data_IF_529077934086
#
_entry.id   IF_529077934086
#
_cell.length_a   1.000
_cell.length_b   1.000
_cell.length_c   1.000
_cell.angle_alpha   90.00
_cell.angle_beta   90.00
_cell.angle_gamma   90.00
#
_symmetry.space_group_name_H-M   'P 1'
#
loop_
_entity.id
_entity.type
_entity.pdbx_description
1 polymer ?
#
# COMPACT_ATOMS: atom_id res chain seq x y z
N UNK A 1 -48.55 -22.32 -64.77
CA UNK A 1 -47.17 -20.98 -65.16
C UNK A 1 -45.90 -20.98 -64.46
N UNK A 2 -44.88 -20.95 -64.73
CA UNK A 2 -43.60 -20.76 -63.99
C UNK A 2 -43.66 -19.43 -63.18
N UNK A 3 -43.07 -18.68 -62.67
CA UNK A 3 -42.19 -19.48 -61.73
C UNK A 3 -41.23 -18.52 -60.50
N UNK A 4 -40.58 -19.11 -59.56
CA UNK A 4 -40.02 -18.43 -58.73
C UNK A 4 -39.03 -17.05 -58.14
N UNK A 5 -39.14 -16.18 -57.28
CA UNK A 5 -37.81 -15.35 -57.11
C UNK A 5 -37.67 -15.42 -55.60
N UNK A 6 -36.37 -15.53 -55.79
CA UNK A 6 -35.71 -15.85 -54.45
C UNK A 6 -35.48 -14.42 -53.60
N UNK A 7 -35.10 -13.94 -53.04
CA UNK A 7 -34.40 -12.94 -52.01
C UNK A 7 -34.39 -13.67 -50.58
N UNK A 8 -32.90 -13.18 -50.93
CA UNK A 8 -31.73 -13.79 -49.85
C UNK A 8 -31.16 -14.12 -48.22
N UNK A 9 -30.71 -14.92 -48.61
CA UNK A 9 -30.12 -14.90 -47.02
C UNK A 9 -28.62 -13.73 -47.27
N UNK A 10 -29.13 -13.08 -45.52
CA UNK A 10 -28.03 -12.18 -45.42
C UNK A 10 -28.02 -13.17 -43.93
N UNK A 11 -26.74 -14.02 -43.91
CA UNK A 11 -26.04 -14.12 -42.61
C UNK A 11 -25.15 -12.92 -42.80
N UNK A 12 -24.76 -12.89 -41.46
CA UNK A 12 -23.51 -11.61 -41.42
C UNK A 12 -23.80 -10.67 -40.59
N UNK A 13 -23.94 -10.44 -39.63
CA UNK A 13 -24.02 -9.39 -38.81
C UNK A 13 -23.91 -9.41 -36.91
N UNK A 14 -22.66 -9.99 -36.48
CA UNK A 14 -21.43 -9.10 -35.36
C UNK A 14 -22.82 -8.53 -34.05
N UNK A 15 -22.99 -9.62 -32.91
CA UNK A 15 -23.55 -8.98 -31.57
C UNK A 15 -22.90 -7.84 -31.17
N UNK A 16 -23.79 -6.74 -30.99
CA UNK A 16 -23.67 -5.76 -29.99
C UNK A 16 -23.87 -5.41 -28.88
N UNK A 17 -23.87 -6.82 -28.46
CA UNK A 17 -23.61 -7.08 -27.09
C UNK A 17 -22.45 -6.49 -26.22
N UNK A 18 -21.28 -6.64 -26.54
CA UNK A 18 -20.10 -6.07 -25.64
C UNK A 18 -19.46 -4.91 -25.08
N UNK A 19 -20.15 -4.10 -26.05
CA UNK A 19 -19.74 -2.49 -25.95
C UNK A 19 -19.50 -1.99 -24.21
N UNK A 20 -20.31 -1.88 -23.59
CA UNK A 20 -20.67 -1.27 -22.41
C UNK A 20 -20.00 -1.97 -21.06
N UNK A 21 -20.07 -3.20 -21.21
CA UNK A 21 -19.24 -4.20 -20.07
C UNK A 21 -17.30 -4.35 -20.71
N UNK A 22 -16.83 -3.63 -21.39
CA UNK A 22 -15.68 -3.59 -21.55
C UNK A 22 -15.32 -2.34 -21.48
N UNK A 23 -15.86 -1.58 -21.58
CA UNK A 23 -15.46 -0.17 -20.92
C UNK A 23 -15.51 0.47 -19.77
N UNK A 24 -16.72 -0.14 -18.79
CA UNK A 24 -17.10 -0.12 -17.40
C UNK A 24 -15.59 -1.29 -16.52
N UNK A 25 -15.28 -2.20 -17.58
CA UNK A 25 -14.20 -3.34 -17.11
C UNK A 25 -12.79 -2.56 -17.03
N UNK A 26 -12.38 -1.86 -18.45
CA UNK A 26 -11.49 -1.06 -18.66
C UNK A 26 -10.86 0.30 -17.64
N UNK A 27 -12.30 1.03 -16.96
CA UNK A 27 -12.55 1.78 -16.21
C UNK A 27 -11.79 1.47 -14.80
N UNK A 28 -12.46 0.17 -14.59
CA UNK A 28 -12.70 -0.23 -13.04
C UNK A 28 -10.73 -0.60 -12.70
N UNK A 29 -10.24 -1.42 -14.10
CA UNK A 29 -8.78 -1.88 -14.06
C UNK A 29 -8.09 -0.46 -13.97
N UNK A 30 -8.17 0.39 -15.11
CA UNK A 30 -7.83 1.91 -14.55
C UNK A 30 -7.40 2.29 -13.63
N UNK A 31 -8.90 2.59 -12.79
CA UNK A 31 -8.92 2.85 -11.33
C UNK A 31 -7.63 1.57 -10.42
N UNK A 32 -7.51 0.63 -10.04
CA UNK A 32 -6.90 -0.28 -9.34
C UNK A 32 -5.40 -0.32 -10.05
N UNK A 33 -4.88 0.32 -11.55
CA UNK A 33 -3.63 0.34 -11.88
C UNK A 33 -3.36 1.79 -11.08
N UNK A 34 -4.28 3.03 -10.97
CA UNK A 34 -3.93 4.11 -10.40
C UNK A 34 -3.82 3.86 -8.88
N UNK A 35 -4.62 3.03 -8.68
CA UNK A 35 -3.96 3.19 -6.81
C UNK A 35 -2.83 2.47 -6.90
N UNK A 36 -2.79 1.26 -7.16
CA UNK A 36 -1.58 0.41 -6.92
C UNK A 36 -0.17 1.31 -7.59
N UNK A 37 -0.39 1.93 -8.21
CA UNK A 37 0.94 3.10 -8.50
C UNK A 37 0.94 3.99 -7.29
N UNK A 38 -0.32 4.62 -6.44
CA UNK A 38 0.02 5.44 -5.58
C UNK A 38 0.41 4.52 -4.49
N UNK A 39 0.07 3.75 -3.77
CA UNK A 39 0.53 2.87 -2.87
C UNK A 39 1.99 2.43 -2.97
N UNK A 40 2.27 2.38 -4.48
CA UNK A 40 4.07 2.14 -4.45
C UNK A 40 4.47 3.15 -3.92
N UNK A 41 3.86 4.55 -4.97
CA UNK A 41 4.88 5.45 -4.72
C UNK A 41 4.79 6.13 -3.15
N UNK A 42 3.69 5.56 -2.22
CA UNK A 42 3.65 5.91 -0.99
C UNK A 42 4.48 5.13 0.15
N UNK A 43 4.75 3.89 -0.25
CA UNK A 43 5.21 2.45 0.14
C UNK A 43 7.00 2.88 -0.42
N UNK A 44 7.24 3.49 -1.18
CA UNK A 44 8.98 3.97 -1.86
C UNK A 44 9.32 5.32 -0.49
N UNK A 45 8.27 6.28 -0.76
CA UNK A 45 8.39 7.65 0.43
C UNK A 45 8.19 6.96 1.87
N UNK A 46 7.66 6.20 2.25
CA UNK A 46 8.25 5.54 4.14
C UNK A 46 9.45 4.28 4.33
N UNK A 47 8.94 3.81 3.22
CA UNK A 47 10.74 2.93 3.06
C UNK A 47 11.85 4.11 2.83
N UNK A 48 11.73 5.34 2.76
CA UNK A 48 13.07 6.14 2.80
C UNK A 48 13.23 7.08 3.61
N UNK A 49 12.22 6.21 5.14
CA UNK A 49 12.22 6.90 6.34
C UNK A 49 13.41 6.07 7.58
N UNK A 50 14.51 6.06 7.42
CA UNK A 50 15.59 5.57 8.39
C UNK A 50 14.67 4.95 9.79
N UNK A 51 14.99 3.95 9.85
CA UNK A 51 14.37 3.01 11.26
C UNK A 51 12.72 2.25 11.33
N UNK A 52 12.56 2.97 10.12
CA UNK A 52 10.92 2.60 10.05
C UNK A 52 10.50 1.39 9.86
N UNK A 53 9.74 0.69 10.53
CA UNK A 53 9.76 -0.67 10.31
C UNK A 53 8.47 -0.58 9.36
N UNK A 54 8.46 -1.50 8.39
CA UNK A 54 7.37 -1.34 7.19
C UNK A 54 7.53 -2.97 6.45
N UNK A 55 5.50 -3.29 6.48
CA UNK A 55 5.60 -4.55 6.51
C UNK A 55 4.88 -4.26 4.78
N UNK A 56 4.65 -5.14 3.72
CA UNK A 56 3.96 -5.22 2.69
C UNK A 56 3.35 -6.22 2.04
N UNK A 57 2.18 -6.42 1.95
CA UNK A 57 1.43 -7.77 1.38
C UNK A 57 0.85 -7.31 0.01
N UNK A 58 0.97 -8.06 -1.05
CA UNK A 58 0.45 -8.42 -2.60
C UNK A 58 -0.20 -8.89 -2.55
N UNK A 59 -1.14 -8.80 -3.83
CA UNK A 59 -2.11 -9.84 -3.67
C UNK A 59 -2.07 -11.19 -4.31
N UNK A 60 -1.01 -11.34 -4.98
CA UNK A 60 -0.24 -13.33 -5.40
C UNK A 60 1.49 -12.91 -4.68
N UNK A 61 1.51 -11.98 -3.52
CA UNK A 61 2.91 -12.45 -3.54
C UNK A 61 3.30 -12.76 -1.52
N UNK A 62 4.30 -13.66 -1.56
CA UNK A 62 4.84 -13.72 -0.26
C UNK A 62 4.70 -11.80 0.67
N UNK A 63 4.32 -12.70 2.00
CA UNK A 63 4.88 -11.39 2.90
C UNK A 63 6.44 -10.80 2.72
N UNK A 64 6.64 -9.69 2.12
CA UNK A 64 7.87 -8.99 2.23
C UNK A 64 7.88 -7.80 4.12
N UNK A 65 8.47 -8.53 4.90
CA UNK A 65 8.86 -7.49 6.02
C UNK A 65 10.30 -6.20 5.55
N UNK A 66 10.36 -5.20 5.45
CA UNK A 66 11.64 -4.16 4.96
C UNK A 66 11.89 -3.64 6.11
N UNK A 67 12.84 -4.12 6.71
CA UNK A 67 13.72 -3.51 8.06
C UNK A 67 14.92 -2.12 7.19
N UNK A 68 14.71 -1.06 7.77
CA UNK A 68 15.62 -0.10 7.21
C UNK A 68 17.12 0.02 6.50
N UNK A 69 17.47 0.69 5.57
CA UNK A 69 18.38 1.25 4.84
C UNK A 69 18.76 0.33 3.60
N UNK A 70 18.34 -0.75 3.22
CA UNK A 70 18.34 -1.31 2.16
C UNK A 70 17.44 -0.89 0.77
N UNK A 71 18.25 -0.37 -0.15
CA UNK A 71 17.64 0.36 -1.14
C UNK A 71 17.63 -0.83 -2.22
N UNK A 72 16.14 -0.89 -2.48
CA UNK A 72 15.16 -1.53 -3.18
C UNK A 72 16.11 -2.63 -4.51
N UNK A 73 16.28 -3.54 -3.62
CA UNK A 73 16.40 -4.54 -4.81
C UNK A 73 15.85 -6.09 -4.73
N UNK A 74 14.62 -5.15 -5.49
CA UNK A 74 14.09 -6.16 -5.66
C UNK A 74 13.72 -6.18 -7.49
N UNK A 75 14.31 -7.26 -8.05
CA UNK A 75 14.00 -7.91 -9.34
C UNK A 75 13.46 -7.10 -10.17
N UNK A 76 13.59 -6.18 -10.76
CA UNK A 76 12.68 -5.33 -11.69
C UNK A 76 11.84 -5.38 -12.80
N UNK A 77 11.84 -7.45 -12.98
CA UNK A 77 11.19 -7.79 -14.27
C UNK A 77 10.46 -8.84 -13.80
N UNK A 78 9.86 -8.84 -12.61
CA UNK A 78 9.15 -9.91 -12.23
C UNK A 78 7.51 -9.04 -11.21
N UNK A 79 6.54 -9.24 -12.49
CA UNK A 79 5.05 -8.66 -11.89
C UNK A 79 4.82 -9.12 -10.22
N UNK A 80 5.33 -7.89 -9.79
CA UNK A 80 4.87 -8.32 -8.19
C UNK A 80 3.75 -7.71 -8.01
N UNK A 81 2.39 -9.02 -7.87
CA UNK A 81 0.95 -8.44 -7.75
C UNK A 81 0.47 -7.24 -7.07
N UNK A 82 -0.41 -6.79 -7.58
CA UNK A 82 -0.86 -5.16 -6.75
C UNK A 82 -1.10 -5.05 -4.91
N UNK A 83 -0.47 -4.16 -4.32
CA UNK A 83 -0.43 -4.33 -3.21
C UNK A 83 -1.94 -4.20 -2.33
N UNK A 84 -1.98 -5.03 -1.58
CA UNK A 84 -2.70 -5.23 -0.58
C UNK A 84 -3.28 -4.75 1.00
N UNK A 85 -1.46 -4.55 1.27
CA UNK A 85 -1.61 -4.60 2.62
C UNK A 85 -0.44 -3.57 2.93
N UNK A 86 -0.92 -2.66 3.67
CA UNK A 86 0.92 -1.66 4.45
C UNK A 86 0.88 -1.57 5.87
N UNK A 87 1.55 -2.22 6.44
CA UNK A 87 1.46 -1.50 7.82
C UNK A 87 3.16 -0.98 8.48
N UNK A 88 2.83 -0.15 9.23
CA UNK A 88 3.95 0.31 9.55
C UNK A 88 4.15 0.53 11.28
N UNK A 89 5.12 -0.32 11.73
CA UNK A 89 5.18 -0.12 13.15
C UNK A 89 5.60 0.89 13.53
N UNK A 90 5.12 2.37 14.31
CA UNK A 90 5.73 3.59 15.32
C UNK A 90 5.63 3.15 16.19
N UNK A 91 6.23 3.72 17.31
CA UNK A 91 5.57 4.40 18.28
C UNK A 91 5.04 2.83 19.29
N UNK A 92 3.98 3.24 19.49
CA UNK A 92 2.45 2.41 20.79
C UNK A 92 1.92 1.23 19.54
N UNK A 93 1.55 1.84 18.12
CA UNK A 93 1.15 1.50 17.41
C UNK A 93 1.50 0.97 16.18
N UNK A 94 0.63 -0.05 15.86
CA UNK A 94 1.13 -0.50 14.03
C UNK A 94 -0.13 0.04 13.26
N UNK A 95 0.12 1.18 12.68
CA UNK A 95 -0.41 2.00 11.86
C UNK A 95 -0.53 1.07 10.29
N UNK A 96 -1.81 0.89 9.59
CA UNK A 96 -2.11 -0.35 8.72
C UNK A 96 -3.28 0.08 7.49
N UNK A 97 -2.95 0.15 6.20
CA UNK A 97 -3.62 0.33 5.49
C UNK A 97 -4.58 -0.79 4.68
N UNK A 98 -5.26 -1.36 4.47
CA UNK A 98 -5.75 -2.87 3.45
C UNK A 98 -6.41 -2.08 1.94
N UNK A 99 -6.12 -2.20 0.67
CA UNK A 99 -6.48 -1.98 -0.62
C UNK A 99 -7.58 -3.16 -1.09
N UNK A 100 -8.29 -2.92 -1.33
CA UNK A 100 -9.67 -3.61 -2.16
C UNK A 100 -9.74 -2.95 -3.80
N UNK A 101 -10.45 -3.91 -4.27
CA UNK A 101 -10.61 -2.81 -5.86
C UNK A 101 -11.43 -2.04 -5.30
N UNK A 102 -11.02 -0.70 -6.15
CA UNK A 102 -11.73 0.58 -6.06
C UNK A 102 -12.40 0.92 -4.56
N UNK A 103 -11.35 0.33 -3.37
CA UNK A 103 -11.38 1.19 -2.13
C UNK A 103 -10.46 1.39 -1.44
N UNK A 104 -9.84 1.90 0.29
CA UNK A 104 -8.78 1.70 0.84
C UNK A 104 -9.57 1.41 2.58
N UNK A 105 -9.00 1.02 2.87
CA UNK A 105 -9.53 1.05 4.66
C UNK A 105 -7.76 1.50 5.39
N UNK A 106 -8.58 2.27 6.33
CA UNK A 106 -7.13 2.34 6.84
C UNK A 106 -7.33 2.54 8.57
N UNK A 107 -6.35 2.10 9.68
CA UNK A 107 -6.68 2.09 11.16
C UNK A 107 -5.06 1.94 11.48
N UNK A 108 -5.28 1.91 13.06
CA UNK A 108 -4.10 1.76 13.63
C UNK A 108 -4.69 0.25 14.48
N UNK A 109 -3.35 -0.45 15.08
CA UNK A 109 -3.63 -1.36 16.13
C UNK A 109 -2.62 -1.05 17.30
N UNK A 110 -2.91 -1.10 18.83
CA UNK A 110 -1.77 -0.93 19.62
C UNK A 110 -1.11 -2.43 19.64
N UNK A 111 0.36 -2.01 19.42
CA UNK A 111 1.66 -2.81 19.74
C UNK A 111 0.98 -3.91 20.77
N UNK A 112 1.35 -5.37 20.61
CA UNK A 112 0.50 -6.47 21.80
C UNK A 112 1.04 -6.31 22.94
N UNK A 113 2.42 -5.50 23.27
CA UNK A 113 3.24 -5.81 24.42
C UNK A 113 2.63 -4.76 25.33
N UNK A 114 2.21 -3.97 25.04
CA UNK A 114 1.61 -2.57 25.87
C UNK A 114 0.48 -2.34 25.80
N UNK A 115 -1.37 -2.86 25.27
CA UNK A 115 -2.61 -2.79 24.94
C UNK A 115 -3.56 -3.84 24.98
N UNK A 116 -4.17 -3.66 25.67
CA UNK A 116 -5.70 -4.75 26.18
C UNK A 116 -6.47 -3.50 24.84
N UNK A 117 -6.20 -2.58 24.41
CA UNK A 117 -7.08 -1.86 23.66
C UNK A 117 -7.36 -2.87 21.94
N UNK A 118 -8.66 -2.23 21.60
CA UNK A 118 -8.98 -2.81 20.72
C UNK A 118 -8.22 -1.65 18.89
N UNK A 119 -7.72 -2.45 18.25
CA UNK A 119 -7.45 -1.45 17.08
C UNK A 119 -9.07 -0.71 16.43
N UNK A 120 -8.14 0.59 15.89
CA UNK A 120 -8.96 1.72 15.72
C UNK A 120 -9.84 1.72 14.27
N UNK A 121 -10.42 1.99 13.51
CA UNK A 121 -10.81 2.00 12.22
C UNK A 121 -10.79 3.80 11.99
N UNK A 122 -9.84 4.26 10.76
CA UNK A 122 -9.59 5.68 10.65
C UNK A 122 -9.93 6.33 9.41
N UNK A 123 -9.94 7.51 8.47
CA UNK A 123 -10.49 8.03 7.66
C UNK A 123 -8.82 8.20 6.89
N UNK A 124 -8.78 7.94 5.59
CA UNK A 124 -7.32 7.87 5.07
C UNK A 124 -6.33 9.47 5.24
N UNK A 125 -7.50 10.25 6.07
CA UNK A 125 -7.04 11.71 6.25
C UNK A 125 -6.07 11.50 7.67
N UNK A 126 -7.20 11.08 8.98
CA UNK A 126 -6.49 10.81 9.92
C UNK A 126 -5.60 10.24 10.04
N UNK A 127 -5.56 8.84 9.68
CA UNK A 127 -4.61 7.63 9.60
C UNK A 127 -2.74 8.59 8.72
N UNK A 128 -3.37 9.58 8.00
CA UNK A 128 -1.99 9.98 7.03
C UNK A 128 -1.39 10.96 8.53
N UNK A 129 -2.16 12.07 9.00
CA UNK A 129 -2.08 12.86 9.65
C UNK A 129 -1.20 12.39 10.99
N UNK A 130 -2.14 11.18 11.83
CA UNK A 130 -1.38 10.62 13.24
C UNK A 130 -0.64 9.78 12.81
N UNK A 131 -0.20 9.01 11.63
CA UNK A 131 1.21 8.48 11.46
C UNK A 131 2.37 9.43 10.98
N UNK A 132 2.10 10.32 10.65
CA UNK A 132 2.92 11.47 10.21
C UNK A 132 3.28 12.16 11.65
N UNK A 133 2.87 12.31 12.68
CA UNK A 133 2.89 13.28 13.74
C UNK A 133 3.64 11.73 14.25
N UNK A 134 3.75 10.99 14.21
CA UNK A 134 4.15 9.97 15.03
C UNK A 134 5.46 9.84 14.89
N UNK A 135 5.52 9.25 13.46
CA UNK A 135 7.05 9.46 12.90
C UNK A 135 7.79 10.77 13.13
N UNK A 136 7.08 11.66 13.55
CA UNK A 136 8.10 12.99 13.81
C UNK A 136 8.43 12.94 15.06
N UNK A 137 7.43 12.42 16.21
CA UNK A 137 8.00 12.41 17.25
C UNK A 137 8.52 11.58 17.75
N UNK A 138 8.71 10.03 16.85
CA UNK A 138 9.54 8.86 17.12
C UNK A 138 11.15 8.99 16.65
N UNK A 139 11.27 10.10 15.83
CA UNK A 139 12.58 10.42 15.07
C UNK A 139 13.28 11.30 16.09
N UNK A 140 12.73 12.58 16.72
CA UNK A 140 12.75 13.33 17.43
C UNK A 140 13.30 12.47 18.94
N UNK A 141 12.47 11.66 19.52
CA UNK A 141 13.04 11.24 20.42
C UNK A 141 14.46 10.42 20.87
N UNK A 142 14.17 9.45 18.96
CA UNK A 142 15.64 8.69 18.86
C UNK A 142 16.77 9.92 18.74
N UNK A 143 16.80 11.03 18.12
CA UNK A 143 17.95 11.79 18.06
C UNK A 143 18.25 12.56 19.64
N UNK A 144 17.22 12.52 20.38
CA UNK A 144 17.43 12.76 21.71
C UNK A 144 18.42 12.03 22.33
N UNK A 145 17.65 10.85 22.28
CA UNK A 145 18.41 9.78 23.40
C UNK A 145 19.81 9.31 22.33
N UNK A 146 20.22 9.61 21.18
CA UNK A 146 21.58 8.92 20.39
C UNK A 146 22.40 10.02 21.39
N UNK A 147 22.11 11.57 21.20
CA UNK A 147 22.71 12.47 21.98
C UNK A 147 23.16 12.36 23.43
N UNK A 148 22.04 12.15 24.42
CA UNK A 148 22.06 11.54 25.34
C UNK A 148 23.04 10.44 25.86
N UNK A 149 22.82 9.45 24.72
CA UNK A 149 23.73 8.19 24.87
C UNK A 149 25.66 8.67 24.51
N UNK A 150 25.68 9.64 23.37
CA UNK A 150 26.81 9.51 22.87
C UNK A 150 26.82 10.46 24.42
N UNK A 151 26.65 11.96 24.60
CA UNK A 151 27.43 12.61 25.62
C UNK A 151 27.69 11.71 27.10
N UNK A 152 26.97 10.34 27.05
CA UNK A 152 27.25 9.26 28.52
C UNK A 152 28.26 8.40 27.91
N UNK A 153 28.63 8.35 26.95
CA UNK A 153 29.63 7.11 26.38
C UNK A 153 31.03 8.08 25.94
N UNK A 154 30.78 9.74 26.42
CA UNK A 154 32.09 10.98 25.74
C UNK A 154 32.74 11.26 27.51
N UNK A 155 31.03 11.25 28.39
CA UNK A 155 32.11 11.42 29.77
C UNK A 155 33.21 10.31 30.53
N UNK A 156 32.16 8.97 29.86
CA UNK A 156 32.63 7.59 30.66
C UNK A 156 34.43 7.04 29.97
N UNK A 157 34.85 7.74 28.75
CA UNK A 157 36.19 7.81 28.60
C UNK A 157 37.47 8.88 28.89
N UNK A 158 36.96 9.65 29.67
CA UNK A 158 37.24 11.13 30.77
C UNK A 158 38.28 10.69 32.03
N UNK A 159 38.21 8.61 32.16
CA UNK A 159 38.88 8.35 33.22
C UNK A 159 40.19 7.56 32.83
#
# INVERSE_FOLDING_TARGET
MKGPEDLPLTDGGARSRGRGFDESSAMVRAEADHLDARLRALVQRLSAVPGLEISVSYRHGKVRTLLGDLPYVNDVNRPTGSIRRIAIAVGPYVYWLNAKPGSIACGRDPIPVQSERVGEMLTFSSWAGELFEEIARHNVANHDSLVALRQLVEHDRVD
#
